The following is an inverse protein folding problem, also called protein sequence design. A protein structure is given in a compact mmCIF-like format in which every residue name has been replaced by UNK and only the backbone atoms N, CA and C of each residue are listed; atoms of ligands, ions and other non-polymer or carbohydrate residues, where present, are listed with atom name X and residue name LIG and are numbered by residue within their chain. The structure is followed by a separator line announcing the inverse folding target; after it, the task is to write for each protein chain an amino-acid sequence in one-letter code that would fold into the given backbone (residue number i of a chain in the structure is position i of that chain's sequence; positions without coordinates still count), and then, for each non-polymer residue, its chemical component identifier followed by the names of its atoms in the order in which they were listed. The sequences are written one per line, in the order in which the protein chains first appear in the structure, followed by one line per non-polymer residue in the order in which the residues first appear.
data_IF_288990622795
#
_entry.id   IF_288990622795
#
_cell.length_a   1.000
_cell.length_b   1.000
_cell.length_c   1.000
_cell.angle_alpha   90.00
_cell.angle_beta   90.00
_cell.angle_gamma   90.00
#
_symmetry.space_group_name_H-M   'P 1'
#
loop_
_entity.id
_entity.type
_entity.pdbx_description
1 polymer ?
#
# COMPACT_ATOMS: atom_id res chain seq x y z
N UNK A 1 -7.09 7.77 20.63
CA UNK A 1 -7.75 7.64 19.29
C UNK A 1 -6.77 6.06 19.10
N UNK A 2 -8.08 5.27 18.52
CA UNK A 2 -7.42 3.73 18.34
C UNK A 2 -5.71 3.72 17.72
N UNK A 3 -5.22 3.38 17.73
CA UNK A 3 -3.67 3.08 17.52
C UNK A 3 -4.25 1.79 16.10
N UNK A 4 -3.05 2.39 15.16
CA UNK A 4 -3.39 2.25 13.61
C UNK A 4 -2.76 0.43 13.82
N UNK A 5 -3.03 -0.90 13.38
CA UNK A 5 -2.75 -1.82 13.42
C UNK A 5 -1.60 -2.18 12.43
N UNK A 6 -0.67 -2.51 12.66
CA UNK A 6 0.58 -2.90 11.75
C UNK A 6 -0.16 -4.00 11.37
N UNK A 7 0.81 -4.41 10.38
CA UNK A 7 0.04 -6.20 9.15
C UNK A 7 0.67 -6.97 10.60
N UNK A 8 -1.03 -7.77 11.07
CA UNK A 8 -0.56 -9.13 11.62
C UNK A 8 -1.56 -10.09 10.89
N UNK A 9 -1.37 -11.15 11.14
CA UNK A 9 -2.98 -12.20 10.64
C UNK A 9 -4.09 -11.97 11.46
N UNK A 10 -3.83 -11.51 12.95
CA UNK A 10 -4.80 -11.09 13.47
C UNK A 10 -5.79 -9.93 13.11
N UNK A 11 -5.02 -9.04 12.69
CA UNK A 11 -5.68 -7.69 12.36
C UNK A 11 -6.20 -7.53 10.64
N UNK A 12 -5.35 -8.72 10.46
CA UNK A 12 -5.73 -9.30 8.93
C UNK A 12 -7.18 -10.12 8.59
N UNK A 13 -7.15 -10.62 9.94
CA UNK A 13 -8.65 -11.64 9.93
C UNK A 13 -9.71 -11.45 8.81
N UNK A 14 -10.51 -12.07 7.83
CA UNK A 14 -10.95 -12.37 6.81
C UNK A 14 -10.84 -11.78 5.31
N UNK A 15 -8.99 -11.08 5.36
CA UNK A 15 -8.37 -10.79 4.12
C UNK A 15 -7.48 -12.19 3.66
N UNK A 16 -7.40 -11.90 2.00
CA UNK A 16 -6.58 -13.04 1.43
C UNK A 16 -5.29 -12.53 1.89
N UNK A 17 -4.15 -12.90 2.19
CA UNK A 17 -2.54 -12.23 2.05
C UNK A 17 -1.89 -13.69 1.96
N UNK A 18 -0.81 -13.94 1.63
CA UNK A 18 0.32 -14.71 1.57
C UNK A 18 1.74 -14.65 2.84
N UNK A 19 2.21 -15.29 2.95
CA UNK A 19 3.77 -14.95 3.50
C UNK A 19 4.37 -16.09 3.72
N UNK A 20 5.87 -15.45 3.54
CA UNK A 20 6.72 -16.21 3.21
C UNK A 20 7.29 -16.88 4.81
N UNK A 21 8.06 -17.59 4.64
CA UNK A 21 8.98 -18.77 5.97
C UNK A 21 8.98 -17.74 7.18
N UNK A 22 9.32 -16.25 6.70
CA UNK A 22 10.12 -15.75 7.64
C UNK A 22 8.87 -14.33 8.43
N UNK A 23 7.67 -14.47 7.61
CA UNK A 23 6.68 -13.53 8.18
C UNK A 23 6.73 -12.44 7.34
N UNK A 24 7.30 -12.70 6.70
CA UNK A 24 6.79 -11.52 5.75
C UNK A 24 6.09 -11.64 4.68
N UNK A 25 5.28 -10.48 4.32
CA UNK A 25 4.34 -10.30 3.71
C UNK A 25 4.21 -9.95 1.54
N UNK A 26 3.16 -10.38 1.46
CA UNK A 26 3.50 -10.53 -0.34
C UNK A 26 2.09 -9.15 -0.03
N UNK A 27 3.52 -8.30 -0.96
CA UNK A 27 1.62 -6.93 -1.34
C UNK A 27 2.13 -6.78 -2.95
N UNK A 28 1.19 -5.88 -3.41
CA UNK A 28 1.05 -5.99 -4.70
C UNK A 28 0.25 -4.29 -5.14
N UNK A 29 0.88 -3.63 -6.46
CA UNK A 29 0.56 -2.75 -6.50
C UNK A 29 0.73 -2.23 -7.74
N UNK A 30 -0.46 -1.40 -8.46
CA UNK A 30 -0.51 -1.41 -10.06
C UNK A 30 0.21 -0.39 -10.31
N UNK A 31 0.61 -0.02 -11.13
CA UNK A 31 1.46 1.29 -11.54
C UNK A 31 2.30 1.37 -12.77
N UNK A 32 3.20 2.14 -13.49
CA UNK A 32 3.78 2.07 -14.95
C UNK A 32 5.17 1.81 -14.32
N UNK A 33 5.80 0.59 -14.62
CA UNK A 33 7.37 0.47 -14.20
C UNK A 33 8.46 1.54 -14.87
N UNK A 34 8.07 2.39 -15.76
CA UNK A 34 8.87 3.23 -16.64
C UNK A 34 8.98 4.46 -15.55
N UNK A 35 7.94 4.70 -14.76
CA UNK A 35 6.82 6.00 -14.03
C UNK A 35 7.98 5.84 -12.32
N UNK A 36 8.72 5.96 -12.19
CA UNK A 36 9.28 6.63 -10.46
C UNK A 36 8.37 6.38 -9.43
N UNK A 37 7.33 7.90 -10.13
CA UNK A 37 6.36 8.08 -9.38
C UNK A 37 5.47 7.58 -8.94
N UNK A 38 5.10 6.01 -9.46
CA UNK A 38 4.39 5.41 -8.87
C UNK A 38 4.48 4.09 -7.71
N UNK A 39 6.10 4.41 -7.72
CA UNK A 39 6.80 3.65 -6.63
C UNK A 39 6.82 3.79 -5.22
N UNK A 40 6.98 5.20 -5.29
CA UNK A 40 7.45 6.61 -4.10
C UNK A 40 6.38 7.04 -3.65
N UNK A 41 6.07 7.43 -2.55
CA UNK A 41 5.46 8.21 -1.51
C UNK A 41 5.43 9.26 -2.29
N UNK A 42 4.54 10.37 -2.01
CA UNK A 42 4.97 11.59 -2.53
C UNK A 42 5.51 12.19 -1.62
N UNK A 43 6.08 11.91 0.15
CA UNK A 43 6.91 12.78 0.52
C UNK A 43 8.66 12.32 0.23
N UNK A 44 8.26 10.88 -0.17
CA UNK A 44 10.00 10.31 -1.01
C UNK A 44 10.28 11.14 -1.57
N UNK A 45 9.22 11.33 -2.73
CA UNK A 45 9.46 12.19 -4.21
C UNK A 45 9.94 13.46 -3.69
N UNK A 46 9.61 14.66 -3.17
CA UNK A 46 10.05 15.45 -2.48
C UNK A 46 11.01 16.36 -1.96
N UNK A 47 11.38 14.75 -1.14
CA UNK A 47 12.45 14.96 0.23
C UNK A 47 13.47 13.81 0.68
N UNK A 48 13.22 13.00 -0.30
CA UNK A 48 14.25 11.85 -0.72
C UNK A 48 13.54 10.25 0.26
N UNK A 49 14.18 9.74 0.72
CA UNK A 49 14.33 8.86 1.64
C UNK A 49 14.78 8.99 3.17
N UNK A 50 14.91 8.01 4.06
CA UNK A 50 15.91 8.36 5.26
C UNK A 50 15.30 9.39 6.35
N UNK A 51 13.90 9.97 5.98
CA UNK A 51 13.65 10.92 6.99
C UNK A 51 13.54 10.19 8.29
N UNK A 52 13.58 11.10 9.16
CA UNK A 52 13.35 10.53 10.84
C UNK A 52 11.73 9.98 10.55
N UNK A 53 11.69 8.43 10.99
CA UNK A 53 10.44 7.92 11.36
C UNK A 53 9.80 8.19 12.48
N UNK A 54 8.69 9.13 12.16
CA UNK A 54 7.88 9.72 12.80
C UNK A 54 7.63 8.81 14.29
N UNK A 55 7.07 9.44 15.71
CA UNK A 55 6.59 8.52 16.46
C UNK A 55 5.45 7.51 15.97
N UNK A 56 4.71 6.48 17.13
CA UNK A 56 3.92 5.57 16.27
C UNK A 56 2.64 6.41 16.71
N UNK A 57 2.13 7.41 17.51
CA UNK A 57 1.54 8.44 17.18
C UNK A 57 1.02 9.14 15.98
N UNK A 58 1.90 9.68 16.09
CA UNK A 58 2.29 10.60 14.14
C UNK A 58 1.77 9.58 13.13
N UNK A 59 2.51 8.60 13.06
CA UNK A 59 2.31 7.47 12.03
C UNK A 59 0.88 7.11 11.66
N UNK A 60 0.35 6.81 13.26
CA UNK A 60 -1.00 7.06 13.21
C UNK A 60 -2.12 7.47 12.29
N UNK A 61 -1.50 8.69 13.10
CA UNK A 61 -2.74 10.14 12.54
C UNK A 61 -2.35 10.06 10.89
N UNK A 62 -1.39 10.02 10.38
CA UNK A 62 -1.01 10.07 8.84
C UNK A 62 -1.88 8.76 8.04
N UNK A 63 -2.16 7.68 8.40
CA UNK A 63 -2.58 6.38 8.34
C UNK A 63 -3.59 6.77 8.20
N UNK A 64 -4.55 6.99 9.45
CA UNK A 64 -5.47 7.49 9.40
C UNK A 64 -6.48 8.65 8.70
N UNK A 65 -5.46 9.14 8.24
CA UNK A 65 -5.96 10.24 7.31
C UNK A 65 -5.70 9.94 5.30
N UNK A 66 -5.26 8.60 5.36
CA UNK A 66 -5.62 7.99 4.67
C UNK A 66 -6.92 6.92 3.46
N UNK A 67 -7.73 7.79 2.98
CA UNK A 67 -8.73 7.26 2.34
C UNK A 67 -9.35 6.15 1.09
N UNK A 68 -7.55 5.94 0.28
CA UNK A 68 -8.24 4.80 -0.63
C UNK A 68 -6.93 4.75 -1.24
N UNK A 69 -6.79 3.55 -1.81
CA UNK A 69 -5.72 3.33 -3.67
C UNK A 69 -5.77 4.65 -3.98
N UNK A 70 -4.80 5.54 -4.76
CA UNK A 70 -5.12 6.33 -5.57
C UNK A 70 -5.53 7.21 -5.27
N UNK A 71 -5.77 7.83 -3.58
CA UNK A 71 -6.75 8.93 -3.24
C UNK A 71 -6.06 10.14 -3.68
N UNK A 72 -6.62 11.12 -3.53
CA UNK A 72 -5.97 12.50 -3.23
C UNK A 72 -5.40 12.71 -2.04
N UNK A 73 -5.77 11.81 -0.47
CA UNK A 73 -5.03 11.69 0.67
C UNK A 73 -3.34 11.09 -0.09
N UNK A 74 -3.42 10.37 -0.61
CA UNK A 74 -2.45 9.17 -1.05
C UNK A 74 -1.49 10.26 -2.02
N UNK A 75 -2.05 11.25 -2.39
CA UNK A 75 -1.12 12.23 -3.65
C UNK A 75 -0.82 14.00 -2.64
N UNK A 76 -1.23 14.13 -1.60
CA UNK A 76 -0.66 14.83 -0.61
C UNK A 76 1.25 14.82 -0.66
N UNK A 77 1.37 16.27 -0.74
CA UNK A 77 2.66 16.04 -0.64
C UNK A 77 3.83 15.27 0.59
N UNK A 78 3.29 15.61 1.71
CA UNK A 78 3.88 15.10 3.05
C UNK A 78 3.55 13.86 3.58
N UNK A 79 2.57 12.89 2.33
CA UNK A 79 2.27 11.88 2.63
C UNK A 79 3.62 10.63 2.62
N UNK A 80 3.67 10.04 3.68
CA UNK A 80 5.08 8.75 3.48
C UNK A 80 4.80 7.46 3.46
N UNK A 81 3.29 7.12 2.84
CA UNK A 81 2.73 5.92 2.30
C UNK A 81 2.64 5.57 0.95
N UNK A 82 2.54 4.32 0.41
CA UNK A 82 2.26 3.97 -0.67
C UNK A 82 0.79 3.02 -0.13
N UNK A 83 -0.04 3.46 -0.87
CA UNK A 83 -0.87 2.28 -0.82
C UNK A 83 -0.75 1.00 -1.57
N UNK A 84 -1.08 -0.53 -0.97
CA UNK A 84 -0.75 -1.75 -1.75
C UNK A 84 -1.99 -2.58 -1.45
N UNK A 85 -2.02 -3.70 -1.86
CA UNK A 85 -3.46 -4.80 -1.68
C UNK A 85 -2.23 -6.07 -0.79
N UNK A 86 -2.68 -7.05 0.02
CA UNK A 86 -2.27 -8.24 0.00
C UNK A 86 -3.11 -8.78 -0.97
N UNK A 87 -4.23 -8.77 -1.68
CA UNK A 87 -4.62 -9.56 -2.77
C UNK A 87 -5.38 -8.42 -4.24
N UNK A 88 -4.40 -8.66 -5.09
CA UNK A 88 -5.16 -7.54 -6.56
C UNK A 88 -6.28 -7.59 -6.76
N UNK A 89 -7.00 -9.01 -6.63
CA UNK A 89 -8.08 -9.69 -7.34
C UNK A 89 -9.45 -9.04 -6.57
N UNK A 90 -9.07 -9.30 -5.21
CA UNK A 90 -9.92 -8.78 -3.98
C UNK A 90 -10.07 -7.06 -4.04
N UNK A 91 -8.55 -6.21 -4.62
CA UNK A 91 -8.91 -4.83 -4.66
C UNK A 91 -9.35 -4.46 -5.67
N UNK A 92 -9.71 -5.05 -7.04
CA UNK A 92 -10.71 -4.88 -8.06
C UNK A 92 -11.51 -4.98 -7.72
N UNK A 93 -11.98 -6.25 -7.48
CA UNK A 93 -13.57 -6.46 -7.07
C UNK A 93 -14.63 -6.11 -5.87
N UNK A 94 -13.72 -5.58 -5.16
CA UNK A 94 -14.24 -4.37 -4.28
C UNK A 94 -14.01 -2.83 -4.69
N UNK A 95 -12.63 -2.94 -5.38
CA UNK A 95 -12.81 -1.53 -5.35
C UNK A 95 -13.73 -0.42 -6.05
N UNK A 96 -13.32 0.84 -5.20
CA UNK A 96 -14.68 1.71 -6.11
C UNK A 96 -14.53 1.90 -7.72
N UNK A 97 -15.47 2.25 -8.27
CA UNK A 97 -14.96 2.65 -9.94
C UNK A 97 -14.59 3.82 -10.26
N UNK A 98 -13.74 4.15 -9.69
CA UNK A 98 -12.58 4.91 -10.21
C UNK A 98 -11.20 4.39 -9.21
N UNK A 99 -11.47 3.58 -8.48
CA UNK A 99 -9.82 3.04 -8.24
C UNK A 99 -9.86 2.09 -9.79
N UNK A 100 -11.05 0.98 -9.82
CA UNK A 100 -10.89 -0.19 -10.91
C UNK A 100 -10.31 0.44 -12.26
N UNK A 101 -10.54 1.87 -12.34
CA UNK A 101 -10.15 2.46 -13.56
C UNK A 101 -8.70 2.76 -13.28
N UNK A 102 -8.33 2.72 -11.82
CA UNK A 102 -6.80 3.37 -11.97
C UNK A 102 -5.96 1.95 -11.78
N UNK A 103 -6.44 0.80 -11.83
CA UNK A 103 -5.85 -0.05 -12.18
C UNK A 103 -6.21 -0.67 -13.04
N UNK A 104 -7.05 -0.51 -14.39
CA UNK A 104 -7.28 -0.72 -15.69
C UNK A 104 -5.98 0.09 -16.62
N UNK A 105 -5.56 0.95 -15.81
CA UNK A 105 -4.79 2.37 -16.58
C UNK A 105 -3.59 1.74 -16.89
N UNK A 106 -2.97 1.08 -15.83
CA UNK A 106 -1.55 0.81 -15.15
C UNK A 106 -1.16 -0.66 -16.17
N UNK A 107 0.00 0.12 -16.71
CA UNK A 107 0.27 -1.16 -17.69
C UNK A 107 1.19 -2.39 -16.89
N UNK A 108 1.33 -2.35 -15.24
CA UNK A 108 2.17 -3.20 -14.68
C UNK A 108 1.50 -3.43 -13.23
N UNK A 109 2.01 -4.85 -13.11
CA UNK A 109 2.14 -5.00 -11.45
C UNK A 109 2.88 -5.50 -10.36
N UNK A 110 3.11 -4.65 -9.37
CA UNK A 110 4.80 -5.09 -8.88
C UNK A 110 4.96 -5.83 -7.81
N UNK A 111 5.02 -6.96 -7.66
CA UNK A 111 5.13 -8.25 -6.74
C UNK A 111 5.95 -7.69 -5.16
N UNK A 112 5.92 -7.72 -4.44
CA UNK A 112 6.79 -7.27 -3.45
C UNK A 112 6.75 -7.95 -2.13
N UNK A 113 7.60 -8.03 -1.62
CA UNK A 113 7.51 -9.18 -0.15
C UNK A 113 8.00 -8.52 1.01
N UNK A 114 7.20 -7.47 1.54
CA UNK A 114 7.84 -6.44 2.84
C UNK A 114 7.75 -7.08 4.23
N UNK A 115 8.57 -6.06 5.15
CA UNK A 115 8.28 -6.61 6.51
C UNK A 115 7.05 -6.33 7.02
N UNK A 116 6.26 -7.40 7.38
CA UNK A 116 5.01 -6.84 8.43
C UNK A 116 4.72 -5.52 9.43
N UNK A 117 6.00 -5.31 9.90
CA UNK A 117 6.25 -3.83 10.39
C UNK A 117 6.17 -2.66 9.58
N UNK A 118 6.56 -2.26 8.58
CA UNK A 118 6.40 -1.81 7.33
C UNK A 118 4.85 -1.13 6.95
N UNK A 119 3.72 -2.37 7.22
CA UNK A 119 2.63 -2.18 6.81
C UNK A 119 1.29 -1.87 8.14
N UNK A 120 0.53 -0.47 7.36
CA UNK A 120 -0.05 -0.01 8.69
C UNK A 120 -1.59 -0.12 7.73
N UNK A 121 -2.63 0.15 8.76
CA UNK A 121 -4.04 -0.11 8.18
C UNK A 121 -3.99 1.69 7.83
N UNK A 122 -4.96 1.50 7.36
CA UNK A 122 -5.61 2.94 6.78
C UNK A 122 -6.95 2.60 7.71
N UNK A 123 -7.84 4.07 7.64
CA UNK A 123 -8.81 4.24 8.80
C UNK A 123 -9.47 3.32 8.69
N UNK A 124 -10.11 2.95 10.03
CA UNK A 124 -10.72 1.52 10.21
C UNK A 124 -12.56 2.67 10.08
N UNK A 125 -12.60 3.47 10.07
CA UNK A 125 -14.17 3.96 9.48
C UNK A 125 -14.40 3.69 8.02
N UNK A 126 -13.44 2.87 7.39
CA UNK A 126 -13.61 3.05 6.02
C UNK A 126 -13.64 1.04 5.81
N UNK A 127 -14.89 0.57 6.23
CA UNK A 127 -15.00 -0.65 6.10
C UNK A 127 -14.37 -1.38 4.66
N UNK A 128 -14.62 -0.40 3.87
CA UNK A 128 -14.23 -1.19 1.78
C UNK A 128 -12.70 -1.18 2.32
N UNK A 129 -11.85 -1.12 2.74
CA UNK A 129 -10.52 -1.05 2.74
C UNK A 129 -10.11 -2.49 3.02
N UNK A 130 -10.77 -2.91 3.89
CA UNK A 130 -10.69 -4.48 3.96
C UNK A 130 -11.14 -4.94 3.09
N UNK A 131 -12.46 -4.66 2.38
CA UNK A 131 -12.59 -6.38 1.12
C UNK A 131 -12.07 -5.52 0.09
N UNK A 132 -11.24 -4.77 -0.14
CA UNK A 132 -9.99 -4.00 -0.55
C UNK A 132 -8.93 -4.89 -1.10
N UNK A 133 -8.46 -5.59 0.68
CA UNK A 133 -7.31 -6.38 0.89
C UNK A 133 -5.93 -4.39 1.25
N UNK A 134 -6.51 -3.53 1.49
CA UNK A 134 -5.43 -2.41 1.44
C UNK A 134 -5.03 -2.31 2.73
N UNK A 135 -3.45 -1.57 2.51
CA UNK A 135 -2.61 -1.89 3.22
C UNK A 135 -2.15 -0.38 2.78
N UNK A 136 -0.69 0.17 3.61
CA UNK A 136 -0.51 1.21 3.21
C UNK A 136 1.41 1.13 3.71
N UNK A 137 2.30 0.70 3.04
CA UNK A 137 3.66 0.43 2.98
C UNK A 137 4.24 2.15 3.33
N UNK A 138 4.51 2.17 4.46
CA UNK A 138 5.66 3.12 4.73
C UNK A 138 7.19 3.21 4.40
N UNK A 139 7.04 4.27 3.45
CA UNK A 139 8.41 4.74 2.51
C UNK A 139 9.34 5.19 2.83
N UNK A 140 9.35 6.00 4.09
CA UNK A 140 10.37 6.19 4.94
C UNK A 140 11.67 5.59 4.73
N UNK A 141 11.46 4.64 5.49
CA UNK A 141 12.89 3.62 5.83
C UNK A 141 13.38 3.01 4.51
N UNK A 142 13.03 2.11 3.53
CA UNK A 142 13.35 2.28 2.65
C UNK A 142 12.15 2.25 1.48
N UNK A 143 12.83 2.29 -0.14
CA UNK A 143 12.03 2.45 -1.35
C UNK A 143 11.07 1.07 -1.83
N UNK A 144 9.39 0.88 -1.78
CA UNK A 144 9.04 -0.27 -1.81
C UNK A 144 9.58 -1.18 -2.76
N UNK A 145 10.38 -0.57 -3.73
CA UNK A 145 11.59 -1.34 -4.91
C UNK A 145 12.31 -2.20 -4.19
N UNK A 146 13.12 -1.99 -3.52
CA UNK A 146 14.14 -2.41 -2.12
C UNK A 146 13.51 -3.93 -2.10
N UNK A 147 12.24 -3.94 -2.03
CA UNK A 147 11.36 -5.57 -1.84
C UNK A 147 10.85 -6.12 -2.89
N UNK A 148 11.17 -5.59 -4.06
CA UNK A 148 10.61 -6.33 -5.14
C UNK A 148 10.84 -7.98 -5.90
N UNK A 149 10.09 -8.69 -5.85
CA UNK A 149 10.48 -10.18 -6.39
C UNK A 149 10.29 -10.06 -7.29
N UNK A 150 9.34 -9.61 -8.17
CA UNK A 150 8.98 -9.75 -10.03
C UNK A 150 7.88 -8.39 -10.36
N UNK A 151 8.47 -7.98 -11.42
CA UNK A 151 7.57 -7.33 -12.45
C UNK A 151 6.36 -7.85 -13.58
N UNK A 152 5.33 -8.26 -13.21
CA UNK A 152 4.22 -8.77 -14.13
C UNK A 152 3.26 -7.80 -14.71
N UNK A 153 2.87 -8.30 -16.30
CA UNK A 153 1.94 -7.54 -17.09
C UNK A 153 0.70 -7.12 -15.79
N UNK A 154 -0.16 -6.13 -16.30
CA UNK A 154 -1.38 -5.82 -15.36
C UNK A 154 -2.49 -7.50 -15.84
N UNK A 155 -3.06 -8.18 -14.85
CA UNK A 155 -3.57 -9.38 -15.38
C UNK A 155 -5.16 -9.35 -15.74
N UNK A 156 -5.13 -7.75 -15.26
CA UNK A 156 -6.57 -7.14 -15.56
C UNK A 156 -6.90 -6.45 -17.20
N UNK A 157 -5.65 -6.84 -18.57
CA UNK A 157 -5.72 -6.21 -18.84
C UNK A 157 -5.54 -7.29 -20.50
N UNK A 158 -6.06 -8.96 -19.94
CA UNK A 158 -6.24 -10.11 -20.62
C UNK A 158 -7.40 -10.05 -21.52
#
# INVERSE_FOLDING_TARGET
MPAPKTFSPEAAVGESFRLDASGRVYVYRFGDRSKGIDWLSRRRQGAGGGFPRPGPEELNDWALKQSSYGSSSENVADNPFLSVATDPDALYAHGEGWVQKILEAAPTLGVFLVPAGALFRPSPTKLISRSETEWLYYDGDAPITDHLEEWLANPLLD
#
